data_IF_162543250456
#
_entry.id   IF_162543250456
#
_cell.length_a   1.000
_cell.length_b   1.000
_cell.length_c   1.000
_cell.angle_alpha   90.00
_cell.angle_beta   90.00
_cell.angle_gamma   90.00
#
_symmetry.space_group_name_H-M   'P 1'
#
loop_
_entity.id
_entity.type
_entity.pdbx_description
1 polymer ?
#
# COMPACT_ATOMS: atom_id res chain seq x y z
N UNK A 1 -18.64 -5.49 61.91
CA UNK A 1 -18.32 -5.28 61.81
C UNK A 1 -18.41 -5.72 60.43
N UNK A 2 -18.57 -5.79 60.31
CA UNK A 2 -18.54 -5.30 59.44
C UNK A 2 -17.96 -5.02 58.47
N UNK A 3 -18.03 -4.87 58.24
CA UNK A 3 -17.53 -4.95 57.28
C UNK A 3 -17.34 -5.25 56.56
N UNK A 4 -17.38 -4.58 56.14
CA UNK A 4 -16.63 -5.06 55.72
C UNK A 4 -16.35 -4.90 54.71
N UNK A 5 -16.31 -4.85 54.44
CA UNK A 5 -15.99 -5.23 53.52
C UNK A 5 -16.09 -5.30 52.48
N UNK A 6 -15.94 -4.90 52.27
CA UNK A 6 -16.19 -4.75 51.36
C UNK A 6 -15.42 -4.39 50.66
N UNK A 7 -15.32 -4.18 50.16
CA UNK A 7 -14.89 -4.24 49.76
C UNK A 7 -14.50 -4.61 48.61
N UNK A 8 -14.62 -3.99 48.44
CA UNK A 8 -13.89 -3.99 47.41
C UNK A 8 -14.08 -4.33 46.60
N UNK A 9 -14.18 -4.24 46.56
CA UNK A 9 -13.58 -4.55 45.33
C UNK A 9 -13.41 -4.33 44.81
N UNK A 10 -13.76 -3.90 44.75
CA UNK A 10 -13.73 -3.47 43.52
C UNK A 10 -13.18 -3.47 42.68
N UNK A 11 -13.30 -3.31 43.25
CA UNK A 11 -12.15 -3.46 42.17
C UNK A 11 -12.13 -3.79 41.29
N UNK A 12 -12.27 -3.46 41.34
CA UNK A 12 -12.07 -3.73 40.27
C UNK A 12 -11.77 -3.21 39.37
N UNK A 13 -11.77 -3.39 39.52
CA UNK A 13 -11.61 -3.16 38.50
C UNK A 13 -11.07 -3.33 37.69
N UNK A 14 -11.58 -2.93 37.74
CA UNK A 14 -11.28 -2.87 37.07
C UNK A 14 -10.66 -3.04 35.89
N UNK A 15 -10.57 -2.78 35.97
CA UNK A 15 -10.10 -2.81 35.00
C UNK A 15 -10.06 -2.39 34.01
N UNK A 16 -10.18 -2.51 34.27
CA UNK A 16 -10.03 -2.37 33.75
C UNK A 16 -9.37 -1.79 32.83
N UNK A 17 -9.71 -1.92 32.61
CA UNK A 17 -9.38 -1.61 32.01
C UNK A 17 -8.76 -1.86 30.99
N UNK A 18 -8.06 -2.00 31.19
CA UNK A 18 -7.78 -2.54 30.46
C UNK A 18 -7.94 -1.99 29.06
N UNK A 19 -8.60 -2.36 29.05
CA UNK A 19 -9.08 -2.17 27.96
C UNK A 19 -8.87 -1.68 26.91
N UNK A 20 -8.50 -0.77 26.85
CA UNK A 20 -7.48 0.48 26.01
C UNK A 20 -6.85 -0.77 24.95
N UNK A 21 -6.28 -1.58 25.87
CA UNK A 21 -5.00 -1.71 24.81
C UNK A 21 -5.39 -2.80 24.15
N UNK A 22 -6.61 -3.53 23.83
CA UNK A 22 -6.74 -3.52 22.56
C UNK A 22 -6.60 -2.97 21.38
N UNK A 23 -7.21 -1.80 21.54
CA UNK A 23 -7.46 -0.99 20.50
C UNK A 23 -5.83 -0.60 19.52
N UNK A 24 -4.76 -1.36 20.37
CA UNK A 24 -4.06 -0.89 19.54
C UNK A 24 -3.38 -2.26 18.31
N UNK A 25 -3.60 -3.19 18.71
CA UNK A 25 -3.79 -4.38 18.08
C UNK A 25 -4.56 -3.60 16.15
N UNK A 26 -5.26 -2.92 16.12
CA UNK A 26 -6.06 -2.11 15.05
C UNK A 26 -4.63 -1.66 14.27
N UNK A 27 -3.68 -1.36 15.01
CA UNK A 27 -2.64 -0.14 14.28
C UNK A 27 -1.66 -1.63 13.49
N UNK A 28 -1.50 -2.70 13.31
CA UNK A 28 -0.50 -3.78 12.54
C UNK A 28 -0.80 -3.04 11.47
N UNK A 29 0.72 -3.41 10.56
CA UNK A 29 0.43 -2.77 8.92
C UNK A 29 -0.05 -4.08 8.39
N UNK A 30 -0.70 -3.60 7.44
CA UNK A 30 -1.64 -4.59 6.53
C UNK A 30 -0.54 -5.82 5.80
N UNK A 31 -1.02 -6.39 5.09
CA UNK A 31 0.14 -8.07 4.58
C UNK A 31 0.62 -6.85 2.96
N UNK A 32 0.22 -6.41 2.77
CA UNK A 32 0.88 -5.00 1.55
C UNK A 32 1.62 -4.44 2.06
N UNK A 33 1.36 -3.71 3.18
CA UNK A 33 2.48 -2.96 3.73
C UNK A 33 3.47 -3.62 3.73
N UNK A 34 3.52 -4.65 4.80
CA UNK A 34 4.84 -5.32 5.19
C UNK A 34 5.54 -5.88 4.23
N UNK A 35 4.62 -6.45 2.83
CA UNK A 35 5.81 -6.92 1.88
C UNK A 35 6.57 -5.21 1.05
N UNK A 36 6.17 -4.36 0.84
CA UNK A 36 7.08 -2.96 0.23
C UNK A 36 7.73 -2.20 1.35
N UNK A 37 7.51 -2.50 2.64
CA UNK A 37 7.60 -1.51 3.56
C UNK A 37 9.06 -2.01 4.04
N UNK A 38 10.37 -1.25 3.75
CA UNK A 38 11.44 -1.07 3.33
C UNK A 38 12.32 -0.97 4.45
N UNK A 39 11.69 0.21 5.62
CA UNK A 39 12.10 1.03 6.39
C UNK A 39 11.39 0.48 8.09
N UNK A 40 10.57 0.03 7.68
CA UNK A 40 9.38 -0.97 8.68
C UNK A 40 8.61 0.43 9.44
N UNK A 41 8.48 1.13 9.44
CA UNK A 41 7.93 2.78 9.41
C UNK A 41 6.03 2.20 9.43
N UNK A 42 5.57 1.15 9.10
CA UNK A 42 4.39 0.77 8.99
C UNK A 42 3.56 1.60 7.89
N UNK A 43 3.90 2.08 7.14
CA UNK A 43 3.28 2.58 5.82
C UNK A 43 4.24 2.55 4.65
N UNK A 44 3.76 3.23 3.11
CA UNK A 44 5.04 2.92 1.75
C UNK A 44 4.70 4.10 1.55
N UNK A 45 6.19 4.55 1.39
CA UNK A 45 6.16 5.94 0.73
C UNK A 45 6.33 6.03 -0.96
N UNK A 46 6.71 6.51 -1.33
CA UNK A 46 6.71 7.03 -3.00
C UNK A 46 8.13 6.08 -3.70
N UNK A 47 8.87 6.49 -2.83
CA UNK A 47 10.61 5.80 -3.15
C UNK A 47 10.49 4.21 -3.20
N UNK A 48 9.37 3.62 -2.14
CA UNK A 48 9.44 1.65 -1.72
C UNK A 48 8.07 1.85 -2.92
N UNK A 49 7.37 2.13 -3.81
CA UNK A 49 6.61 1.71 -4.17
C UNK A 49 7.31 1.92 -5.73
N UNK A 50 8.13 2.96 -6.26
CA UNK A 50 8.67 2.76 -7.27
C UNK A 50 9.85 1.48 -7.31
N UNK A 51 10.28 1.33 -5.75
CA UNK A 51 11.81 0.50 -6.04
C UNK A 51 10.44 -1.06 -6.48
N UNK A 52 9.07 -1.01 -5.65
CA UNK A 52 8.99 -2.17 -5.82
C UNK A 52 7.77 -2.76 -7.13
N UNK A 53 7.89 -1.52 -7.93
CA UNK A 53 7.46 -1.13 -9.24
C UNK A 53 8.51 -1.74 -10.38
N UNK A 54 9.95 -1.24 -10.00
CA UNK A 54 10.88 -1.25 -10.39
C UNK A 54 11.49 -2.77 -10.71
N UNK A 55 10.89 -3.89 -9.82
CA UNK A 55 11.16 -5.31 -9.33
C UNK A 55 10.41 -5.27 -10.24
N UNK A 56 8.72 -5.06 -10.38
CA UNK A 56 7.94 -6.28 -10.97
C UNK A 56 7.93 -5.58 -12.38
N UNK A 57 8.60 -4.82 -12.86
CA UNK A 57 8.64 -4.08 -14.42
C UNK A 57 9.71 -5.62 -14.94
N UNK A 58 11.25 -5.34 -13.94
CA UNK A 58 11.85 -6.34 -14.61
C UNK A 58 11.58 -7.54 -14.91
N UNK A 59 10.40 -8.19 -13.92
CA UNK A 59 9.90 -9.61 -14.24
C UNK A 59 9.01 -9.62 -15.09
N UNK A 60 8.60 -8.62 -15.28
CA UNK A 60 7.45 -8.50 -16.39
C UNK A 60 7.92 -9.05 -17.90
N UNK A 61 9.28 -7.92 -17.53
CA UNK A 61 10.30 -7.66 -19.23
C UNK A 61 10.88 -9.23 -19.59
N UNK A 62 9.66 -10.05 -19.87
CA UNK A 62 10.29 -11.43 -20.24
C UNK A 62 11.31 -11.47 -21.38
N UNK A 63 10.98 -10.41 -22.49
CA UNK A 63 12.05 -10.09 -23.70
C UNK A 63 13.36 -9.36 -23.13
N UNK A 64 13.38 -8.95 -22.64
CA UNK A 64 14.98 -8.38 -21.59
C UNK A 64 14.55 -7.12 -22.45
N UNK A 65 13.90 -6.36 -23.24
CA UNK A 65 14.06 -5.15 -24.52
C UNK A 65 13.83 -3.60 -23.38
N UNK A 66 13.57 -3.75 -21.82
CA UNK A 66 13.61 -2.15 -21.46
C UNK A 66 12.24 -1.96 -21.07
N UNK A 67 11.12 -2.61 -22.21
CA UNK A 67 9.83 -2.12 -22.17
C UNK A 67 9.01 -3.39 -22.13
N UNK A 68 7.49 -2.79 -21.67
CA UNK A 68 6.58 -3.38 -21.42
C UNK A 68 5.63 -3.52 -22.27
N UNK A 69 5.06 -4.24 -22.90
CA UNK A 69 4.39 -4.72 -24.10
C UNK A 69 3.01 -4.61 -23.12
N UNK A 70 1.56 -4.38 -24.05
CA UNK A 70 0.16 -5.10 -23.40
C UNK A 70 -0.11 -6.52 -23.00
N UNK A 71 0.77 -7.29 -23.17
CA UNK A 71 0.83 -8.62 -23.15
C UNK A 71 1.70 -9.09 -21.76
N UNK A 72 3.09 -8.39 -21.77
CA UNK A 72 3.55 -8.23 -20.30
C UNK A 72 3.28 -8.04 -19.07
N UNK A 73 2.32 -6.93 -19.59
CA UNK A 73 1.34 -5.71 -18.16
C UNK A 73 0.51 -7.20 -17.62
N UNK A 74 -0.17 -8.30 -18.64
CA UNK A 74 -1.06 -9.18 -18.02
C UNK A 74 -2.01 -9.07 -17.46
N UNK A 75 -2.95 -7.39 -18.70
CA UNK A 75 -4.10 -6.74 -17.53
C UNK A 75 -3.95 -5.63 -16.32
N UNK A 76 -2.79 -5.84 -16.15
CA UNK A 76 -2.30 -4.24 -14.95
C UNK A 76 -3.10 -2.83 -15.29
N UNK A 77 -2.63 -2.48 -16.84
CA UNK A 77 -4.03 -1.63 -17.26
C UNK A 77 -4.58 -1.85 -18.27
N UNK A 78 -5.26 -0.99 -18.05
CA UNK A 78 -6.53 -1.09 -19.62
C UNK A 78 -5.71 -0.54 -20.61
N UNK A 79 -6.66 -0.34 -21.58
CA UNK A 79 -5.90 0.07 -22.97
C UNK A 79 -6.00 1.35 -22.88
N UNK A 80 -7.26 2.29 -22.16
CA UNK A 80 -7.14 3.44 -21.93
C UNK A 80 -6.00 4.07 -20.86
N UNK A 81 -5.87 3.39 -20.19
CA UNK A 81 -4.70 3.79 -19.23
C UNK A 81 -3.13 3.74 -19.74
N UNK A 82 -3.06 2.48 -20.79
CA UNK A 82 -1.90 2.15 -21.81
C UNK A 82 -1.64 3.36 -22.37
N UNK A 83 -2.66 3.27 -22.97
CA UNK A 83 -2.41 4.88 -24.29
C UNK A 83 -2.17 6.24 -23.85
N UNK A 84 -2.53 6.31 -22.54
CA UNK A 84 -2.22 7.74 -21.55
C UNK A 84 -0.98 7.30 -20.99
N UNK A 85 -0.45 6.27 -21.10
CA UNK A 85 0.56 6.57 -20.63
C UNK A 85 1.98 5.89 -21.30
N UNK A 86 1.36 5.91 -22.87
CA UNK A 86 2.97 5.68 -23.80
C UNK A 86 2.14 6.96 -24.61
N UNK A 87 3.02 7.86 -24.63
CA UNK A 87 2.70 9.28 -25.18
C UNK A 87 3.40 9.09 -26.55
N UNK A 88 4.29 8.11 -26.96
CA UNK A 88 4.93 8.36 -28.28
C UNK A 88 4.37 7.33 -29.18
N UNK A 89 3.45 6.73 -28.24
CA UNK A 89 2.93 5.83 -29.17
C UNK A 89 3.06 4.19 -29.53
N UNK A 90 4.49 3.91 -29.34
CA UNK A 90 5.21 3.36 -29.80
C UNK A 90 4.77 1.52 -28.96
N UNK A 91 3.47 1.67 -28.75
CA UNK A 91 3.18 0.27 -28.21
C UNK A 91 3.50 -0.18 -27.10
N UNK A 92 4.69 0.73 -26.21
CA UNK A 92 5.31 0.22 -25.49
C UNK A 92 5.71 0.71 -24.31
N UNK A 93 6.25 0.52 -22.81
CA UNK A 93 5.88 1.79 -22.10
C UNK A 93 7.90 1.34 -21.60
N UNK A 94 8.07 2.64 -21.35
CA UNK A 94 9.54 2.33 -20.53
C UNK A 94 9.56 2.10 -19.13
N UNK A 95 10.19 2.03 -18.16
CA UNK A 95 10.17 2.06 -17.27
C UNK A 95 9.86 3.50 -16.17
N UNK A 96 10.44 4.36 -17.03
CA UNK A 96 10.23 5.65 -16.75
C UNK A 96 8.59 6.02 -16.73
N UNK A 97 8.04 5.56 -17.96
CA UNK A 97 6.56 5.55 -18.41
C UNK A 97 5.66 4.62 -17.38
N UNK A 98 6.12 3.46 -16.95
CA UNK A 98 5.47 2.86 -16.22
C UNK A 98 5.47 3.54 -14.64
N UNK A 99 6.85 3.81 -14.13
CA UNK A 99 7.10 4.66 -12.85
C UNK A 99 6.37 5.68 -12.66
N UNK A 100 5.97 6.37 -13.91
CA UNK A 100 4.87 7.62 -13.89
C UNK A 100 3.15 7.40 -13.57
N UNK A 101 3.20 6.26 -13.88
CA UNK A 101 2.02 5.63 -13.73
C UNK A 101 1.51 5.13 -12.38
N UNK A 102 2.67 4.80 -12.08
CA UNK A 102 2.83 4.09 -10.21
C UNK A 102 2.84 5.51 -9.55
N UNK A 103 3.23 6.87 -9.78
CA UNK A 103 3.38 7.95 -8.83
C UNK A 103 2.06 8.65 -9.60
N UNK A 104 1.27 8.25 -10.11
CA UNK A 104 -0.34 9.13 -10.51
C UNK A 104 -0.91 8.20 -9.92
N UNK A 105 -0.77 6.86 -9.34
CA UNK A 105 -2.08 6.30 -8.69
C UNK A 105 -1.57 6.40 -7.15
N UNK A 106 -0.01 6.51 -6.69
CA UNK A 106 0.37 6.90 -5.42
C UNK A 106 -0.43 7.87 -4.96
N UNK A 107 -0.40 8.76 -5.93
CA UNK A 107 -1.30 10.46 -5.30
C UNK A 107 -2.34 10.60 -5.57
N UNK A 108 -3.22 9.55 -6.24
CA UNK A 108 -4.73 9.24 -6.16
C UNK A 108 -4.95 8.83 -4.87
N UNK A 109 -4.06 8.08 -4.46
CA UNK A 109 -4.43 7.49 -3.18
C UNK A 109 -3.95 7.85 -1.74
N UNK A 110 -3.53 9.05 -2.32
CA UNK A 110 -2.88 9.51 -0.75
C UNK A 110 -3.59 10.92 -1.17
N UNK A 111 -4.84 10.97 -0.28
CA UNK A 111 -5.71 12.71 -0.81
C UNK A 111 -5.19 13.01 0.52
N UNK A 112 -4.99 12.79 1.81
CA UNK A 112 -3.90 13.58 2.58
C UNK A 112 -2.65 14.61 2.56
N UNK A 113 -2.04 13.79 1.32
CA UNK A 113 -0.72 14.40 0.72
C UNK A 113 0.35 14.43 1.83
N UNK A 114 0.34 13.35 2.74
CA UNK A 114 1.40 13.21 3.94
C UNK A 114 2.62 11.95 3.29
N UNK A 115 2.99 12.27 1.82
CA UNK A 115 3.59 11.47 1.49
C UNK A 115 4.27 10.26 1.56
N UNK A 116 2.79 9.17 2.70
CA UNK A 116 3.04 7.79 2.53
C UNK A 116 1.93 7.09 2.84
N UNK A 117 1.39 6.14 2.32
CA UNK A 117 0.13 5.42 2.64
C UNK A 117 -0.14 4.36 3.24
N UNK A 118 -0.58 4.68 4.17
CA UNK A 118 -1.41 3.77 5.03
C UNK A 118 -2.29 2.54 4.77
N UNK A 119 -2.39 1.70 5.24
CA UNK A 119 -3.75 0.39 5.50
C UNK A 119 -4.69 0.94 4.82
N UNK A 120 -5.25 1.80 5.34
CA UNK A 120 -6.84 2.10 5.35
C UNK A 120 -6.91 2.79 4.01
N UNK A 121 -5.71 3.45 3.26
CA UNK A 121 -5.66 4.20 2.13
C UNK A 121 -5.34 2.92 1.32
N UNK A 122 -4.04 2.31 1.53
CA UNK A 122 -3.83 1.27 0.47
C UNK A 122 -5.55 0.17 0.11
N UNK A 123 -6.37 0.35 1.02
CA UNK A 123 -7.45 -0.70 0.75
C UNK A 123 -8.24 0.67 0.09
N UNK A 124 -8.25 1.42 -0.16
CA UNK A 124 -9.35 2.02 -0.83
C UNK A 124 -8.98 1.46 -2.78
N UNK A 125 -10.02 1.75 -3.49
CA UNK A 125 -10.14 1.49 -4.96
C UNK A 125 -9.11 1.79 -5.46
N UNK A 126 -8.17 3.25 -5.10
CA UNK A 126 -7.26 3.88 -5.71
C UNK A 126 -5.89 3.11 -5.09
N UNK A 127 -5.72 2.84 -3.62
CA UNK A 127 -4.72 1.95 -3.18
C UNK A 127 -4.26 0.35 -4.39
N UNK A 128 -5.80 -0.11 -3.95
CA UNK A 128 -5.73 -1.39 -5.24
C UNK A 128 -5.21 -1.13 -6.60
N UNK A 129 -5.44 -0.23 -6.93
CA UNK A 129 -4.97 -0.12 -8.43
C UNK A 129 -3.60 0.48 -8.33
N UNK A 130 -2.83 1.04 -7.33
CA UNK A 130 -1.32 1.05 -7.33
C UNK A 130 -0.73 -0.36 -6.85
N UNK A 131 -1.46 -1.60 -5.84
CA UNK A 131 -1.18 -2.86 -6.22
C UNK A 131 -0.22 -3.54 -6.81
N UNK A 132 -1.88 -3.33 -7.82
CA UNK A 132 -1.47 -3.86 -9.04
C UNK A 132 -0.26 -3.90 -10.17
N UNK A 133 0.43 -2.62 -9.62
CA UNK A 133 1.57 -2.52 -10.55
C UNK A 133 2.87 -2.44 -9.42
N UNK A 134 2.52 -2.80 -8.11
CA UNK A 134 3.25 -3.35 -7.63
C UNK A 134 3.73 -4.67 -7.76
N UNK A 135 3.02 -5.69 -7.48
CA UNK A 135 3.12 -7.41 -7.35
C UNK A 135 2.71 -8.20 -8.46
#
# INVERSE_FOLDING_TARGET
>A
MISRRSILWTSAAAMLPGLGSPVMAGSRPSAAIRMFDTDNDGTLDLAEAKKAASALFAKLDRDHDGTLDKRELAGRLSAREFAAADPDHDGTLTLEEYLGVVEQRFNAANPDKDGTLDAIELNTSAGRALLRLLR
#
